data_IF_422148084833
#
_entry.id   IF_422148084833
#
_cell.length_a   1.000
_cell.length_b   1.000
_cell.length_c   1.000
_cell.angle_alpha   90.00
_cell.angle_beta   90.00
_cell.angle_gamma   90.00
#
_symmetry.space_group_name_H-M   'P 1'
#
loop_
_entity.id
_entity.type
_entity.pdbx_description
1 polymer ?
#
# COMPACT_ATOMS: atom_id res chain seq x y z
N UNK A 1 -2.35 -19.94 13.18
CA UNK A 1 -2.32 -19.22 12.17
C UNK A 1 -3.14 -19.97 10.83
N UNK A 2 -4.56 -20.13 10.45
CA UNK A 2 -4.64 -20.53 9.14
C UNK A 2 -4.17 -20.21 7.69
N UNK A 3 -3.18 -21.52 6.91
CA UNK A 3 -2.26 -20.89 6.20
C UNK A 3 -3.27 -19.97 5.08
N UNK A 4 -2.32 -18.87 4.56
CA UNK A 4 -3.07 -18.21 3.57
C UNK A 4 -3.23 -18.96 2.28
N UNK A 5 -4.79 -18.83 1.54
CA UNK A 5 -5.34 -19.71 0.25
C UNK A 5 -3.95 -19.17 -0.55
N UNK A 6 -3.72 -20.21 -1.08
CA UNK A 6 -2.46 -20.46 -2.46
C UNK A 6 -3.01 -19.26 -3.38
N UNK A 7 -3.85 -18.73 -3.66
CA UNK A 7 -4.39 -18.29 -4.85
C UNK A 7 -3.96 -16.60 -4.33
N UNK A 8 -4.49 -16.19 -3.24
CA UNK A 8 -4.12 -14.92 -2.54
C UNK A 8 -2.67 -14.55 -2.78
N UNK A 9 -1.68 -15.60 -2.63
CA UNK A 9 -0.10 -14.92 -3.11
C UNK A 9 0.58 -14.96 -4.62
N UNK A 10 -0.58 -16.23 -5.38
CA UNK A 10 -0.19 -15.88 -7.23
C UNK A 10 -0.48 -14.51 -7.31
N UNK A 11 -1.59 -13.84 -6.92
CA UNK A 11 -2.74 -12.50 -6.83
C UNK A 11 -1.55 -11.61 -6.93
N UNK A 12 -0.99 -11.50 -5.41
CA UNK A 12 0.20 -10.50 -5.41
C UNK A 12 1.67 -11.01 -6.00
N UNK A 13 1.90 -12.16 -6.18
CA UNK A 13 3.09 -11.79 -7.01
C UNK A 13 2.67 -11.43 -8.41
N UNK A 14 1.65 -12.04 -9.21
CA UNK A 14 1.71 -11.64 -10.74
C UNK A 14 1.29 -9.33 -10.38
N UNK A 15 0.60 -9.34 -9.16
CA UNK A 15 0.83 -8.01 -9.31
C UNK A 15 2.02 -6.85 -9.09
N UNK A 16 2.71 -7.84 -8.35
CA UNK A 16 4.27 -7.63 -8.22
C UNK A 16 5.27 -7.29 -9.34
N UNK A 17 5.07 -8.09 -10.32
CA UNK A 17 5.64 -8.32 -11.58
C UNK A 17 5.01 -7.78 -12.42
N UNK A 18 3.85 -7.15 -12.46
CA UNK A 18 3.03 -6.56 -13.12
C UNK A 18 4.03 -5.10 -13.33
N UNK A 19 3.59 -4.35 -11.84
CA UNK A 19 4.06 -3.03 -11.28
C UNK A 19 5.37 -2.78 -11.38
N UNK A 20 6.36 -3.93 -11.04
CA UNK A 20 7.72 -4.04 -11.54
C UNK A 20 7.80 -3.37 -13.09
N UNK A 21 7.29 -4.22 -13.67
CA UNK A 21 7.21 -4.16 -15.48
C UNK A 21 6.86 -2.96 -15.79
N UNK A 22 5.53 -2.69 -15.22
CA UNK A 22 5.52 -1.41 -15.37
C UNK A 22 5.93 0.25 -15.31
N UNK A 23 6.48 -0.24 -13.97
CA UNK A 23 7.32 0.96 -13.77
C UNK A 23 8.73 0.93 -13.92
N UNK A 24 9.76 0.02 -14.16
CA UNK A 24 10.34 -0.21 -15.37
C UNK A 24 10.46 0.56 -16.72
N UNK A 25 9.21 0.25 -17.75
CA UNK A 25 9.04 0.68 -18.56
C UNK A 25 8.74 2.35 -18.49
N UNK A 26 8.00 2.77 -17.60
CA UNK A 26 7.72 4.25 -17.21
C UNK A 26 8.69 4.92 -17.11
N UNK A 27 9.82 4.05 -16.59
CA UNK A 27 11.51 5.04 -15.92
C UNK A 27 11.95 5.15 -17.61
N UNK A 28 12.35 3.67 -18.21
CA UNK A 28 13.15 3.34 -19.73
C UNK A 28 12.60 4.61 -20.52
N UNK A 29 11.07 4.40 -20.51
CA UNK A 29 10.13 5.13 -22.20
C UNK A 29 9.25 5.91 -21.45
N UNK A 30 8.95 7.11 -20.80
CA UNK A 30 8.16 7.98 -20.17
C UNK A 30 7.56 8.27 -21.27
N UNK A 31 8.17 8.66 -22.27
CA UNK A 31 7.48 9.17 -23.43
C UNK A 31 6.56 8.57 -24.57
N UNK A 32 6.56 7.13 -24.27
CA UNK A 32 5.52 6.24 -24.87
C UNK A 32 4.49 6.16 -24.92
N UNK A 33 3.92 6.19 -23.69
CA UNK A 33 2.51 5.99 -23.29
C UNK A 33 1.89 7.25 -23.91
N UNK A 34 2.48 8.36 -24.21
CA UNK A 34 1.63 9.22 -24.81
C UNK A 34 2.07 9.86 -26.54
N UNK A 35 2.90 9.19 -26.85
CA UNK A 35 2.86 9.04 -27.88
C UNK A 35 1.80 7.93 -28.32
N UNK A 36 1.68 7.07 -27.79
CA UNK A 36 0.43 5.75 -28.46
C UNK A 36 -1.13 6.84 -27.94
N UNK A 37 -1.34 7.62 -26.79
CA UNK A 37 -2.07 7.85 -26.33
C UNK A 37 -2.79 9.59 -27.82
N UNK A 38 -1.22 9.66 -28.68
CA UNK A 38 -1.57 11.15 -29.34
C UNK A 38 -1.39 12.25 -28.81
N UNK A 39 -1.37 12.41 -27.78
CA UNK A 39 -1.06 13.72 -26.54
C UNK A 39 -0.18 14.25 -26.71
N UNK A 40 0.27 15.47 -26.04
CA UNK A 40 1.39 16.23 -26.47
C UNK A 40 2.18 15.70 -24.72
N UNK A 41 3.49 15.53 -25.19
CA UNK A 41 4.55 14.98 -24.29
C UNK A 41 4.30 15.84 -22.92
N UNK A 42 4.31 15.92 -21.71
CA UNK A 42 4.23 16.12 -20.46
C UNK A 42 5.96 16.93 -20.31
N UNK A 43 5.48 18.75 -20.00
CA UNK A 43 6.71 19.66 -19.89
C UNK A 43 7.84 19.00 -18.94
N UNK A 44 7.48 17.84 -18.17
CA UNK A 44 8.42 17.39 -16.91
C UNK A 44 8.13 15.98 -16.95
N UNK A 45 8.53 14.95 -18.29
CA UNK A 45 8.68 13.75 -18.08
C UNK A 45 9.48 13.27 -16.82
N UNK A 46 10.24 13.59 -15.97
CA UNK A 46 10.62 13.23 -14.65
C UNK A 46 9.47 13.06 -13.88
N UNK A 47 8.47 13.59 -13.91
CA UNK A 47 7.67 13.45 -12.88
C UNK A 47 6.85 12.09 -13.30
N UNK A 48 6.80 11.83 -14.06
CA UNK A 48 6.58 10.54 -14.87
C UNK A 48 6.85 9.27 -14.61
N UNK A 49 8.79 9.24 -14.51
CA UNK A 49 9.03 8.70 -13.64
C UNK A 49 9.41 8.40 -12.33
N UNK A 50 9.24 9.20 -11.79
CA UNK A 50 8.63 9.29 -10.48
C UNK A 50 7.55 8.49 -9.96
N UNK A 51 6.64 8.72 -10.83
CA UNK A 51 5.61 7.63 -10.77
C UNK A 51 5.35 6.44 -10.80
N UNK A 52 6.42 6.31 -12.16
CA UNK A 52 7.11 4.79 -12.42
C UNK A 52 7.74 4.39 -11.25
N UNK A 53 8.54 4.84 -10.45
CA UNK A 53 9.19 4.56 -9.63
C UNK A 53 8.40 4.37 -8.45
N UNK A 54 8.04 4.90 -7.78
CA UNK A 54 6.41 4.49 -7.07
C UNK A 54 5.75 3.60 -6.88
N UNK A 55 5.62 3.09 -8.30
CA UNK A 55 4.32 1.65 -8.44
C UNK A 55 5.27 0.90 -8.59
N UNK A 56 7.05 0.96 -9.00
CA UNK A 56 7.55 -0.01 -8.94
C UNK A 56 7.85 -0.31 -7.10
N UNK A 57 8.21 0.31 -6.49
CA UNK A 57 8.41 0.04 -5.05
C UNK A 57 6.98 -0.44 -4.67
N UNK A 58 5.80 -0.25 -5.15
CA UNK A 58 4.73 -1.03 -4.65
C UNK A 58 4.50 -2.59 -4.96
N UNK A 59 5.09 -2.65 -6.45
CA UNK A 59 5.39 -4.12 -6.86
C UNK A 59 6.30 -4.84 -5.62
N UNK A 60 7.54 -4.41 -5.21
CA UNK A 60 7.78 -4.95 -3.96
C UNK A 60 7.27 -5.34 -2.93
N UNK A 61 6.67 -4.45 -2.57
CA UNK A 61 5.52 -4.28 -1.12
C UNK A 61 4.44 -5.10 -1.96
N UNK A 62 3.47 -5.57 -3.07
CA UNK A 62 3.06 -6.99 -3.06
C UNK A 62 3.94 -7.80 -3.13
N UNK A 63 4.90 -8.10 -3.39
CA UNK A 63 5.72 -9.57 -3.51
C UNK A 63 5.91 -9.69 -1.97
N UNK A 64 6.36 -8.87 -1.19
CA UNK A 64 6.26 -8.97 0.70
C UNK A 64 5.41 -9.70 1.38
N UNK A 65 4.03 -9.03 0.25
CA UNK A 65 2.66 -8.94 0.71
C UNK A 65 2.30 -10.53 0.58
N UNK A 66 2.79 -10.98 -0.65
CA UNK A 66 2.11 -12.05 -0.46
C UNK A 66 3.22 -13.81 0.17
N UNK A 67 4.08 -13.34 0.80
CA UNK A 67 4.59 -14.05 1.87
C UNK A 67 3.51 -14.28 3.19
N UNK A 68 2.82 -13.37 3.17
CA UNK A 68 1.78 -13.29 4.01
C UNK A 68 0.30 -12.33 4.01
N UNK A 69 -0.36 -12.49 3.05
CA UNK A 69 -1.09 -11.82 2.45
C UNK A 69 -1.85 -11.25 3.49
N UNK A 70 -2.28 -12.02 5.10
CA UNK A 70 -2.93 -11.65 6.00
C UNK A 70 -2.58 -10.43 6.51
N UNK A 71 -1.66 -10.99 7.17
CA UNK A 71 -0.59 -10.04 8.26
C UNK A 71 -0.40 -9.05 7.43
N UNK A 72 0.27 -8.69 5.85
CA UNK A 72 0.82 -7.67 5.53
C UNK A 72 -0.38 -6.85 4.74
N UNK A 73 -1.50 -7.13 5.21
CA UNK A 73 -3.05 -6.55 4.72
C UNK A 73 -2.68 -4.54 4.82
N UNK A 74 -2.32 -4.12 5.43
CA UNK A 74 -2.07 -2.58 5.25
C UNK A 74 -1.19 -2.03 3.93
N UNK A 75 -0.32 -2.75 3.27
CA UNK A 75 0.31 -2.80 2.04
C UNK A 75 -0.55 -3.20 1.01
N UNK A 76 -1.85 -4.33 0.98
CA UNK A 76 -2.45 -4.49 -0.18
C UNK A 76 -3.88 -3.61 0.24
N UNK A 77 -3.56 -2.63 1.21
CA UNK A 77 -4.87 -1.67 1.23
C UNK A 77 -4.42 -0.19 0.64
N UNK A 78 -3.32 -0.10 0.86
CA UNK A 78 -2.48 1.29 0.52
C UNK A 78 -2.85 1.06 -1.19
N UNK A 79 -2.00 -0.59 -1.73
CA UNK A 79 -2.54 -0.72 -3.00
C UNK A 79 -3.84 -0.80 -3.98
N UNK A 80 -4.53 -1.29 -2.67
CA UNK A 80 -5.97 -0.86 -3.22
C UNK A 80 -6.58 0.44 -3.70
N UNK A 81 -6.09 1.48 -2.42
CA UNK A 81 -6.34 3.18 -2.42
C UNK A 81 -6.06 3.59 -3.85
N UNK A 82 -4.43 3.46 -4.19
CA UNK A 82 -3.99 3.94 -4.99
C UNK A 82 -4.47 3.33 -6.33
N UNK A 83 -5.21 2.47 -6.88
CA UNK A 83 -5.72 2.63 -7.66
C UNK A 83 -6.81 2.45 -8.01
N UNK A 84 -7.76 3.13 -6.70
CA UNK A 84 -8.85 3.15 -6.87
C UNK A 84 -8.46 4.95 -7.19
N UNK A 85 -7.81 5.19 -6.55
CA UNK A 85 -7.83 7.36 -6.77
C UNK A 85 -6.83 7.20 -8.49
N UNK A 86 -6.05 6.20 -9.35
CA UNK A 86 -6.21 6.57 -10.24
C UNK A 86 -6.74 6.76 -11.40
N UNK A 87 -8.02 5.87 -11.39
CA UNK A 87 -9.28 6.10 -12.55
C UNK A 87 -10.01 7.19 -11.70
N UNK A 88 -10.32 7.50 -10.49
CA UNK A 88 -10.84 9.12 -10.57
C UNK A 88 -10.06 9.84 -10.85
N UNK A 89 -8.80 10.12 -10.83
CA UNK A 89 -8.33 11.16 -11.24
C UNK A 89 -7.95 11.52 -12.73
N UNK A 90 -7.92 10.16 -13.16
CA UNK A 90 -8.47 9.86 -14.92
C UNK A 90 -10.00 10.73 -15.29
N UNK A 91 -10.85 10.07 -14.58
CA UNK A 91 -12.13 10.75 -15.23
C UNK A 91 -12.22 12.11 -15.32
N UNK A 92 -12.06 12.64 -13.97
CA UNK A 92 -11.73 14.29 -14.01
C UNK A 92 -10.67 15.02 -15.21
N UNK A 93 -9.60 14.18 -15.73
CA UNK A 93 -8.85 14.66 -16.58
C UNK A 93 -9.76 14.44 -17.94
N UNK A 94 -10.45 13.40 -18.46
CA UNK A 94 -10.98 13.24 -19.46
C UNK A 94 -12.34 13.73 -19.39
N UNK A 95 -12.80 14.42 -18.65
CA UNK A 95 -14.09 14.95 -19.17
C UNK A 95 -13.86 16.44 -19.13
N UNK A 96 -12.56 16.86 -18.56
CA UNK A 96 -11.93 18.43 -19.14
C UNK A 96 -11.11 18.20 -20.34
N UNK A 97 -10.93 17.10 -21.02
CA UNK A 97 -10.64 16.95 -22.58
C UNK A 97 -8.76 17.18 -22.46
N UNK A 98 -8.57 16.90 -21.34
CA UNK A 98 -6.82 16.97 -20.83
C UNK A 98 -6.11 15.71 -21.63
N UNK A 99 -7.11 14.05 -21.27
CA UNK A 99 -6.63 12.77 -21.84
C UNK A 99 -7.83 12.38 -23.00
N UNK A 100 -7.56 11.59 -23.27
CA UNK A 100 -8.75 11.15 -24.34
C UNK A 100 -9.12 9.61 -24.07
N UNK A 101 -10.03 9.49 -24.28
CA UNK A 101 -10.94 8.64 -23.12
C UNK A 101 -10.43 6.79 -24.12
N UNK A 102 -9.71 6.72 -24.95
CA UNK A 102 -8.44 5.81 -25.24
C UNK A 102 -7.47 5.23 -23.95
N UNK A 103 -6.89 6.32 -22.93
CA UNK A 103 -6.04 5.95 -22.32
C UNK A 103 -7.01 5.37 -20.85
N UNK A 104 -8.09 5.48 -21.29
CA UNK A 104 -8.75 4.13 -20.22
C UNK A 104 -8.93 2.98 -20.31
N UNK A 105 -7.69 2.57 -21.66
CA UNK A 105 -7.88 1.01 -21.70
C UNK A 105 -6.50 0.71 -20.81
N UNK A 106 -5.41 1.61 -20.66
CA UNK A 106 -4.17 1.59 -19.91
C UNK A 106 -4.84 1.66 -18.39
N UNK A 107 -5.91 2.05 -18.20
CA UNK A 107 -6.36 2.16 -16.54
C UNK A 107 -7.24 0.87 -16.51
N UNK A 108 -7.27 0.30 -17.22
CA UNK A 108 -8.47 -1.19 -16.75
C UNK A 108 -7.07 -2.24 -17.27
N UNK A 109 -6.16 -1.99 -16.97
CA UNK A 109 -5.18 -3.27 -17.06
C UNK A 109 -3.73 -2.89 -16.00
N UNK A 110 -3.80 -1.65 -15.58
CA UNK A 110 -2.83 -1.09 -14.49
C UNK A 110 -4.12 -1.11 -13.15
N UNK A 111 -5.38 -0.79 -13.31
CA UNK A 111 -6.24 -0.47 -11.96
C UNK A 111 -7.56 -1.42 -11.86
N UNK A 112 -8.72 -0.91 -12.64
CA UNK A 112 -9.86 -2.16 -12.42
C UNK A 112 -10.11 -3.58 -12.22
N UNK A 113 -8.82 -4.53 -12.86
CA UNK A 113 -8.74 -5.69 -12.96
C UNK A 113 -7.93 -6.29 -11.62
N UNK A 114 -7.76 -5.27 -10.84
CA UNK A 114 -7.04 -5.44 -9.62
C UNK A 114 -7.93 -5.37 -8.24
N UNK A 115 -8.83 -4.61 -8.52
CA UNK A 115 -9.64 -3.93 -7.52
C UNK A 115 -10.70 -5.06 -7.10
N UNK A 116 -10.85 -6.13 -7.92
CA UNK A 116 -11.54 -7.60 -7.22
C UNK A 116 -10.93 -8.21 -6.21
N UNK A 117 -9.38 -8.93 -6.90
CA UNK A 117 -8.64 -9.80 -5.99
C UNK A 117 -8.36 -9.11 -4.82
N UNK A 118 -7.54 -7.81 -4.98
CA UNK A 118 -7.29 -7.07 -3.68
C UNK A 118 -8.22 -6.68 -2.63
N UNK A 119 -9.77 -6.54 -2.91
CA UNK A 119 -10.84 -6.17 -1.95
C UNK A 119 -11.03 -7.65 -1.50
N UNK A 120 -10.75 -8.84 -2.19
CA UNK A 120 -11.28 -10.05 -1.97
C UNK A 120 -10.44 -10.41 -0.02
N UNK A 121 -8.82 -10.56 -0.96
CA UNK A 121 -7.67 -10.12 0.43
C UNK A 121 -8.16 -9.17 1.24
N UNK A 122 -8.40 -8.38 1.38
CA UNK A 122 -8.57 -7.42 2.09
C UNK A 122 -9.74 -7.98 3.20
N UNK A 123 -10.74 -8.33 2.61
CA UNK A 123 -12.07 -8.61 3.34
C UNK A 123 -11.89 -9.96 4.28
N UNK A 124 -11.15 -10.79 3.10
CA UNK A 124 -10.47 -12.17 4.02
C UNK A 124 -9.95 -11.91 5.59
N UNK A 125 -8.63 -11.01 5.19
CA UNK A 125 -8.06 -10.64 6.13
C UNK A 125 -8.71 -9.96 7.69
N UNK A 126 -9.45 -9.25 6.77
CA UNK A 126 -10.89 -8.65 8.03
C UNK A 126 -11.40 -9.50 8.96
N UNK A 127 -12.12 -10.67 8.06
CA UNK A 127 -12.73 -11.49 8.92
C UNK A 127 -11.50 -12.60 10.10
N UNK A 128 -10.65 -12.47 9.51
CA UNK A 128 -9.79 -13.21 10.08
C UNK A 128 -9.23 -12.64 11.22
N UNK A 129 -8.82 -11.01 11.47
CA UNK A 129 -9.17 -10.31 12.56
C UNK A 129 -10.09 -10.38 13.59
N UNK A 130 -11.21 -10.22 12.50
CA UNK A 130 -12.52 -10.26 13.73
C UNK A 130 -13.08 -11.36 14.45
N UNK A 131 -12.93 -12.64 13.86
CA UNK A 131 -13.16 -13.94 14.29
C UNK A 131 -12.29 -13.94 15.37
N UNK A 132 -10.97 -13.86 15.11
CA UNK A 132 -9.70 -13.92 16.41
C UNK A 132 -10.24 -13.43 17.49
N UNK A 133 -10.57 -12.05 17.40
CA UNK A 133 -11.03 -11.16 18.58
C UNK A 133 -12.11 -11.87 19.10
N UNK A 134 -13.36 -12.19 18.30
CA UNK A 134 -14.69 -12.66 19.44
C UNK A 134 -14.16 -14.15 19.87
N UNK A 135 -13.34 -15.13 19.43
CA UNK A 135 -12.58 -15.97 20.26
C UNK A 135 -12.28 -15.81 21.17
N UNK A 136 -11.29 -14.65 21.33
CA UNK A 136 -10.57 -14.68 22.65
C UNK A 136 -11.44 -13.84 23.55
N UNK A 137 -12.24 -13.28 23.05
CA UNK A 137 -13.42 -12.64 24.39
C UNK A 137 -14.49 -13.68 24.29
N UNK A 138 -14.30 -14.74 24.04
CA UNK A 138 -15.32 -15.96 24.30
C UNK A 138 -14.90 -16.71 25.53
N UNK A 139 -13.79 -16.73 25.38
CA UNK A 139 -12.69 -17.84 25.93
C UNK A 139 -12.55 -16.60 27.79
N UNK A 140 -12.29 -15.84 27.56
CA UNK A 140 -12.88 -14.76 28.81
C UNK A 140 -13.63 -15.10 29.73
N UNK A 141 -14.99 -15.12 28.91
CA UNK A 141 -16.33 -15.44 29.78
C UNK A 141 -16.34 -16.59 30.57
N UNK A 142 -15.55 -17.59 30.59
CA UNK A 142 -16.21 -19.01 30.89
C UNK A 142 -14.72 -19.44 31.89
N UNK A 143 -14.19 -18.28 32.07
CA UNK A 143 -13.01 -18.50 33.58
C UNK A 143 -13.56 -18.39 34.91
N UNK A 144 -14.40 -18.98 35.62
CA UNK A 144 -14.20 -18.67 37.26
C UNK A 144 -12.80 -18.14 37.68
N UNK A 145 -13.24 -16.98 38.46
CA UNK A 145 -12.14 -16.10 39.33
C UNK A 145 -11.69 -16.97 40.01
N UNK A 146 -9.89 -16.57 39.73
CA UNK A 146 -8.72 -16.89 40.76
C UNK A 146 -7.79 -15.71 40.48
N UNK A 147 -7.87 -15.05 41.42
CA UNK A 147 -7.13 -13.67 41.65
C UNK A 147 -5.34 -14.34 41.54
N UNK A 148 -4.58 -13.98 41.03
CA UNK A 148 -3.26 -13.63 41.13
C UNK A 148 -2.23 -12.90 39.76
N UNK A 149 -1.78 -11.69 40.76
CA UNK A 149 -0.85 -10.80 40.15
C UNK A 149 -0.86 -10.94 39.00
N UNK A 150 -0.76 -9.49 38.12
CA UNK A 150 -0.11 -9.07 37.44
C UNK A 150 1.69 -8.07 37.29
N UNK A 151 2.82 -8.47 36.60
CA UNK A 151 3.20 -7.72 36.42
C UNK A 151 3.69 -8.09 34.58
N UNK A 152 3.10 -7.62 33.57
CA UNK A 152 3.39 -7.88 32.20
C UNK A 152 3.16 -6.65 31.23
N UNK A 153 3.86 -5.04 32.08
CA UNK A 153 3.58 -3.63 31.07
C UNK A 153 5.13 -3.39 31.19
N UNK A 154 6.09 -4.21 30.54
CA UNK A 154 7.11 -4.02 30.06
C UNK A 154 7.45 -3.70 28.61
N UNK A 155 7.31 -4.35 27.75
CA UNK A 155 7.17 -4.00 26.03
C UNK A 155 6.44 -3.02 25.74
N UNK A 156 5.42 -2.32 25.54
CA UNK A 156 5.04 -1.11 25.24
C UNK A 156 5.31 -0.06 25.50
N UNK A 157 5.63 0.22 26.58
CA UNK A 157 6.64 1.55 27.25
C UNK A 157 7.67 1.50 26.35
N UNK A 158 8.25 0.98 25.97
CA UNK A 158 9.70 0.90 25.21
C UNK A 158 10.15 1.41 24.13
N UNK A 159 8.69 0.91 23.21
CA UNK A 159 8.50 1.69 21.84
C UNK A 159 8.24 3.02 21.70
N UNK A 160 7.27 3.48 23.04
CA UNK A 160 6.63 4.76 23.04
C UNK A 160 7.60 5.43 23.66
N UNK A 161 8.25 5.44 24.48
CA UNK A 161 9.70 5.78 24.81
C UNK A 161 10.45 6.47 24.05
N UNK A 162 10.88 5.52 22.91
CA UNK A 162 11.73 5.25 21.89
C UNK A 162 11.32 6.50 20.68
N UNK A 163 9.79 6.31 20.48
CA UNK A 163 9.13 7.15 19.26
C UNK A 163 9.36 8.41 20.04
N UNK A 164 9.06 8.96 21.78
CA UNK A 164 9.18 10.13 22.07
C UNK A 164 10.61 10.84 21.81
N UNK A 165 11.75 10.28 22.28
CA UNK A 165 13.20 10.52 22.24
C UNK A 165 13.47 10.65 20.86
N UNK A 166 12.79 10.19 19.70
CA UNK A 166 13.42 10.54 18.03
C UNK A 166 12.60 11.77 17.78
N UNK A 167 11.64 12.22 18.31
CA UNK A 167 10.78 13.36 18.36
C UNK A 167 10.98 14.39 18.82
N UNK A 168 11.55 14.17 20.02
CA UNK A 168 12.32 15.14 20.71
C UNK A 168 13.66 15.42 19.90
N UNK A 169 14.48 14.74 19.45
CA UNK A 169 16.10 14.82 18.86
C UNK A 169 15.54 15.72 17.93
N UNK A 170 14.27 15.63 17.09
CA UNK A 170 14.36 16.30 15.54
C UNK A 170 13.90 17.58 16.10
N UNK A 171 13.44 17.57 17.03
CA UNK A 171 12.72 19.24 17.68
C UNK A 171 14.11 20.40 18.08
N UNK A 172 14.92 19.18 18.55
CA UNK A 172 16.07 20.35 18.75
C UNK A 172 17.53 20.57 18.52
N UNK A 173 17.43 19.51 16.84
CA UNK A 173 18.15 19.85 15.70
C UNK A 173 17.69 21.20 14.38
N UNK A 174 16.88 21.73 14.61
CA UNK A 174 16.26 23.14 14.42
C UNK A 174 17.40 24.40 14.32
N UNK A 175 17.96 24.74 16.23
CA UNK A 175 18.62 25.79 16.44
C UNK A 175 20.14 25.56 15.70
N UNK A 176 20.53 24.61 15.27
CA UNK A 176 22.19 24.49 15.12
C UNK A 176 22.45 24.65 14.05
N UNK A 177 21.76 24.37 13.08
CA UNK A 177 21.93 24.74 11.85
C UNK A 177 22.02 26.36 11.43
N UNK A 178 21.27 26.91 11.83
CA UNK A 178 21.17 28.90 11.87
C UNK A 178 22.47 29.18 12.77
N UNK A 179 23.29 28.78 13.13
CA UNK A 179 24.46 29.14 13.91
C UNK A 179 25.71 28.88 12.86
N UNK A 180 25.66 28.46 11.75
CA UNK A 180 26.80 28.37 10.78
C UNK A 180 26.53 28.14 9.56
N UNK A 181 25.38 29.48 9.17
CA UNK A 181 25.68 30.64 8.00
C UNK A 181 25.78 31.93 8.67
#
# INVERSE_FOLDING_TARGET
MYPSPIWMRRVLLVAAVYNLVWGAWVIFFPLVPFRWMGVDPPNYPGLWQCIGMIVGVYGIGYGAAALDPVRHWPIVLVGLLGKIFGPIGFVGAAMKGEFPWSAGLTIITNDLIWWLPFGAILWHAWQQETGGRRRLAGSSGTGTATTADSPRAGVSQSVARTAVAVSVSMTEAGPLIQRLS
#
